data_IF_644860115083
#
_entry.id   IF_644860115083
#
_cell.length_a   1.000
_cell.length_b   1.000
_cell.length_c   1.000
_cell.angle_alpha   90.00
_cell.angle_beta   90.00
_cell.angle_gamma   90.00
#
_symmetry.space_group_name_H-M   'P 1'
#
loop_
_entity.id
_entity.type
_entity.pdbx_description
1 polymer ?
#
# COMPACT_ATOMS: atom_id res chain seq x y z
N UNK A 1 5.18 11.52 29.29
CA UNK A 1 4.08 11.84 28.66
C UNK A 1 4.97 12.50 27.55
N UNK A 2 5.98 14.01 27.40
CA UNK A 2 6.04 14.10 26.11
C UNK A 2 7.18 13.53 25.39
N UNK A 3 7.84 12.67 25.99
CA UNK A 3 8.75 11.41 25.13
C UNK A 3 7.64 10.74 23.98
N UNK A 4 6.68 10.01 24.82
CA UNK A 4 5.72 9.41 23.93
C UNK A 4 4.70 10.19 23.02
N UNK A 5 4.79 11.12 22.47
CA UNK A 5 4.31 12.34 21.78
C UNK A 5 5.72 12.34 20.58
N UNK A 6 6.39 12.45 21.22
CA UNK A 6 7.79 12.50 19.99
C UNK A 6 7.90 11.46 19.66
N UNK A 7 8.10 10.24 20.26
CA UNK A 7 7.89 8.85 19.40
C UNK A 7 7.06 8.65 18.36
N UNK A 8 5.92 9.38 18.86
CA UNK A 8 4.60 9.48 18.04
C UNK A 8 4.13 9.61 16.33
N UNK A 9 5.20 10.77 16.67
CA UNK A 9 5.84 11.65 15.59
C UNK A 9 6.86 11.64 14.86
N UNK A 10 7.83 11.05 15.39
CA UNK A 10 8.88 10.44 15.36
C UNK A 10 9.07 8.88 14.13
N UNK A 11 7.67 8.39 14.81
CA UNK A 11 7.70 6.58 14.39
C UNK A 11 6.92 6.91 12.80
N UNK A 12 6.29 8.15 12.08
CA UNK A 12 5.71 7.90 10.95
C UNK A 12 7.21 8.31 10.09
N UNK A 13 8.31 9.59 10.80
CA UNK A 13 8.80 10.13 10.49
C UNK A 13 10.10 8.47 9.60
N UNK A 14 10.62 7.75 10.90
CA UNK A 14 11.74 6.94 11.02
C UNK A 14 10.94 5.85 9.94
N UNK A 15 9.99 5.57 9.97
CA UNK A 15 8.80 4.60 8.76
C UNK A 15 9.33 4.91 7.24
N UNK A 16 8.73 6.47 7.04
CA UNK A 16 9.13 7.15 5.76
C UNK A 16 10.68 6.91 5.42
N UNK A 17 11.59 6.86 6.24
CA UNK A 17 12.75 6.97 6.26
C UNK A 17 13.59 5.80 5.82
N UNK A 18 12.87 5.10 6.64
CA UNK A 18 13.37 3.40 6.12
C UNK A 18 13.25 2.67 5.19
N UNK A 19 11.73 3.12 4.97
CA UNK A 19 11.00 3.07 3.52
C UNK A 19 11.82 3.19 2.19
N UNK A 20 12.05 4.22 2.57
CA UNK A 20 13.12 4.74 1.05
C UNK A 20 14.63 4.06 1.25
N UNK A 21 15.08 3.81 2.51
CA UNK A 21 16.46 2.90 2.24
C UNK A 21 16.10 1.89 1.82
N UNK A 22 14.77 0.90 1.86
CA UNK A 22 14.43 -0.63 1.68
C UNK A 22 14.61 -0.43 0.19
N UNK A 23 13.95 0.72 -0.55
CA UNK A 23 13.40 1.38 -2.13
C UNK A 23 14.68 1.70 -2.88
N UNK A 24 15.67 2.06 -2.14
CA UNK A 24 16.95 2.27 -2.52
C UNK A 24 17.66 1.12 -2.65
N UNK A 25 17.57 0.34 -1.52
CA UNK A 25 18.60 -0.47 -1.49
C UNK A 25 18.02 -1.90 -2.55
N UNK A 26 16.81 -2.41 -2.56
CA UNK A 26 16.11 -2.85 -3.80
C UNK A 26 16.36 -2.57 -5.15
N UNK A 27 16.61 -1.42 -5.40
CA UNK A 27 17.15 -0.49 -6.98
C UNK A 27 18.46 -1.44 -7.08
N UNK A 28 19.41 -1.33 -6.54
CA UNK A 28 20.77 -1.49 -6.30
C UNK A 28 20.76 -3.11 -6.69
N UNK A 29 20.10 -3.67 -5.59
CA UNK A 29 20.35 -5.11 -5.55
C UNK A 29 19.68 -5.59 -7.06
N UNK A 30 18.86 -5.13 -7.33
CA UNK A 30 18.28 -5.63 -9.07
C UNK A 30 18.97 -5.26 -9.89
N UNK A 31 19.61 -3.86 -9.64
CA UNK A 31 20.75 -3.25 -11.11
C UNK A 31 22.13 -4.75 -10.85
N UNK A 32 22.48 -5.02 -10.05
CA UNK A 32 23.46 -6.00 -9.12
C UNK A 32 23.03 -7.34 -10.26
N UNK A 33 21.96 -7.86 -9.34
CA UNK A 33 21.07 -9.34 -10.15
C UNK A 33 20.99 -9.00 -11.88
N UNK A 34 20.61 -7.95 -12.09
CA UNK A 34 20.54 -7.77 -13.69
C UNK A 34 21.75 -8.09 -14.63
N UNK A 35 22.71 -7.11 -13.75
CA UNK A 35 24.21 -6.85 -14.39
C UNK A 35 24.65 -8.72 -14.42
N UNK A 36 24.51 -9.19 -12.83
CA UNK A 36 25.05 -11.12 -12.98
C UNK A 36 23.61 -11.85 -13.94
N UNK A 37 22.81 -11.19 -15.00
CA UNK A 37 22.21 -11.77 -16.14
C UNK A 37 20.97 -12.73 -15.50
N UNK A 38 20.28 -12.24 -14.49
CA UNK A 38 18.99 -12.52 -13.70
C UNK A 38 17.92 -11.79 -14.14
N UNK A 39 17.01 -12.98 -14.83
CA UNK A 39 15.88 -12.26 -15.13
C UNK A 39 14.75 -11.34 -13.76
N UNK A 40 14.26 -10.29 -14.48
CA UNK A 40 13.69 -9.76 -13.11
C UNK A 40 12.35 -11.11 -12.88
N UNK A 41 11.90 -11.77 -14.03
CA UNK A 41 10.57 -12.44 -13.38
C UNK A 41 10.97 -13.45 -12.12
N UNK A 42 12.00 -13.52 -12.22
CA UNK A 42 13.17 -14.64 -10.68
C UNK A 42 13.31 -13.51 -9.57
N UNK A 43 13.58 -12.35 -9.79
CA UNK A 43 14.12 -11.27 -8.93
C UNK A 43 12.75 -11.12 -7.92
N UNK A 44 11.77 -11.08 -8.62
CA UNK A 44 10.36 -10.36 -7.83
C UNK A 44 10.03 -11.19 -7.40
N UNK A 45 9.90 -12.38 -7.57
CA UNK A 45 9.12 -13.88 -6.69
C UNK A 45 10.26 -14.28 -5.26
N UNK A 46 11.82 -14.04 -5.58
CA UNK A 46 12.25 -14.20 -4.28
C UNK A 46 12.53 -12.90 -3.85
N UNK A 47 12.81 -11.84 -3.79
CA UNK A 47 12.58 -10.59 -3.07
C UNK A 47 11.29 -10.59 -1.91
N UNK A 48 10.13 -10.85 -2.71
CA UNK A 48 8.80 -11.02 -1.85
C UNK A 48 8.78 -12.57 -1.05
N UNK A 49 9.39 -13.11 -1.78
CA UNK A 49 9.87 -14.61 -0.82
C UNK A 49 10.67 -14.33 0.41
N UNK A 50 11.65 -13.53 0.72
CA UNK A 50 12.46 -13.31 1.47
C UNK A 50 12.06 -12.04 2.42
N UNK A 51 11.09 -11.00 2.07
CA UNK A 51 9.83 -10.61 3.13
C UNK A 51 9.38 -10.80 3.32
N UNK A 52 8.44 -12.16 2.85
CA UNK A 52 7.35 -12.80 3.72
C UNK A 52 8.12 -13.66 4.54
N UNK A 53 9.74 -14.45 4.27
CA UNK A 53 10.11 -14.99 5.57
C UNK A 53 10.81 -13.73 6.81
N UNK A 54 11.34 -12.52 6.63
CA UNK A 54 11.69 -11.66 7.30
C UNK A 54 10.21 -11.13 8.33
N UNK A 55 8.91 -11.09 7.51
CA UNK A 55 7.75 -10.82 8.23
C UNK A 55 7.38 -11.53 8.65
N UNK A 56 7.32 -13.05 8.60
CA UNK A 56 6.76 -14.50 9.38
C UNK A 56 7.05 -14.38 10.80
N UNK A 57 8.08 -13.82 11.49
CA UNK A 57 8.80 -13.79 12.79
C UNK A 57 8.13 -12.78 13.62
N UNK A 58 7.77 -11.47 12.91
CA UNK A 58 7.38 -10.61 13.16
C UNK A 58 5.82 -10.36 14.11
N UNK A 59 4.82 -11.28 13.69
CA UNK A 59 3.52 -11.85 14.24
C UNK A 59 3.81 -12.60 15.59
N UNK A 60 5.03 -12.80 15.58
CA UNK A 60 5.38 -14.21 16.76
C UNK A 60 6.17 -13.13 17.89
N UNK A 61 6.90 -12.58 17.81
CA UNK A 61 7.50 -11.00 18.19
C UNK A 61 6.28 -10.15 19.12
N UNK A 62 5.41 -9.89 18.18
CA UNK A 62 4.63 -9.22 18.61
C UNK A 62 3.80 -9.27 19.66
N UNK A 63 4.19 -9.67 21.20
CA UNK A 63 3.02 -10.34 22.28
C UNK A 63 1.90 -9.02 22.43
N UNK A 64 2.04 -8.23 21.66
CA UNK A 64 0.52 -7.12 21.87
C UNK A 64 -0.58 -7.93 20.67
N UNK A 65 -1.41 -8.95 21.65
CA UNK A 65 -2.36 -9.67 21.29
C UNK A 65 -3.06 -8.73 19.88
N UNK A 66 -2.77 -9.15 18.85
CA UNK A 66 -3.94 -8.95 17.73
C UNK A 66 -3.66 -10.43 17.07
N UNK A 67 -5.14 -11.28 18.23
CA UNK A 67 -5.31 -12.69 17.51
C UNK A 67 -5.37 -11.98 15.40
N UNK A 68 -4.74 -12.53 14.89
CA UNK A 68 -4.86 -12.24 13.97
C UNK A 68 -5.98 -12.50 13.15
N UNK A 69 -7.08 -12.00 12.69
CA UNK A 69 -8.80 -12.20 12.85
C UNK A 69 -8.53 -13.07 12.10
N UNK A 70 -9.11 -14.53 11.89
CA UNK A 70 -9.27 -15.90 11.30
C UNK A 70 -9.65 -15.26 9.76
N UNK A 71 -8.77 -15.54 8.96
CA UNK A 71 -8.77 -15.09 7.73
C UNK A 71 -10.29 -15.47 6.58
N UNK A 72 -11.30 -15.08 7.46
CA UNK A 72 -12.41 -15.31 6.96
C UNK A 72 -12.65 -15.04 5.31
N UNK A 73 -13.52 -16.05 4.64
CA UNK A 73 -13.67 -15.51 3.16
C UNK A 73 -14.74 -14.50 3.30
N UNK A 74 -14.91 -13.82 3.89
CA UNK A 74 -15.60 -12.32 4.10
C UNK A 74 -14.39 -11.33 3.89
N UNK A 75 -13.25 -11.38 4.73
CA UNK A 75 -11.76 -10.34 4.03
C UNK A 75 -11.45 -10.96 3.03
N UNK A 76 -11.25 -12.11 2.62
CA UNK A 76 -10.33 -12.66 1.53
C UNK A 76 -11.21 -12.27 0.08
N UNK A 77 -12.89 -12.20 0.39
CA UNK A 77 -13.30 -11.39 -0.77
C UNK A 77 -13.32 -9.83 -0.61
N UNK A 78 -13.40 -9.31 0.48
CA UNK A 78 -13.24 -7.67 0.53
C UNK A 78 -11.77 -7.43 -0.48
N UNK A 79 -10.64 -8.48 0.25
CA UNK A 79 -9.52 -8.08 -0.28
C UNK A 79 -9.40 -8.20 -1.70
N UNK A 80 -10.69 -9.41 -2.26
CA UNK A 80 -10.39 -9.19 -3.65
C UNK A 80 -11.34 -8.60 -4.47
N UNK A 81 -11.90 -7.87 -3.88
CA UNK A 81 -13.32 -7.03 -4.50
C UNK A 81 -11.77 -5.58 -4.45
N UNK A 82 -11.34 -5.48 -3.45
CA UNK A 82 -10.98 -4.25 -3.44
C UNK A 82 -9.72 -4.14 -4.93
N UNK A 83 -9.01 -5.41 -4.96
CA UNK A 83 -7.84 -5.83 -5.88
C UNK A 83 -8.53 -5.56 -6.95
N UNK A 84 -9.62 -5.87 -7.71
CA UNK A 84 -10.45 -5.99 -8.57
C UNK A 84 -10.93 -4.56 -8.93
N UNK A 85 -11.82 -3.73 -8.04
CA UNK A 85 -11.80 -2.26 -8.23
C UNK A 85 -10.30 -1.56 -8.75
N UNK A 86 -9.09 -1.84 -7.87
CA UNK A 86 -7.84 -1.45 -8.15
C UNK A 86 -7.48 -1.77 -9.79
N UNK A 87 -7.90 -2.52 -9.50
CA UNK A 87 -6.98 -3.16 -11.23
C UNK A 87 -7.92 -2.54 -12.16
N UNK A 88 -8.69 -2.50 -12.22
CA UNK A 88 -10.13 -2.18 -13.42
C UNK A 88 -9.77 -0.86 -13.04
N UNK A 89 -9.49 0.35 -12.14
CA UNK A 89 -9.32 1.97 -12.08
C UNK A 89 -7.92 1.78 -12.70
N UNK A 90 -6.75 1.43 -12.84
CA UNK A 90 -5.38 1.22 -13.55
C UNK A 90 -5.73 1.18 -15.15
N UNK A 91 -6.65 0.04 -15.61
CA UNK A 91 -6.99 -0.39 -16.88
C UNK A 91 -7.51 0.99 -17.78
N UNK A 92 -8.27 1.73 -16.48
CA UNK A 92 -9.63 2.83 -16.75
C UNK A 92 -8.54 4.21 -17.01
N UNK A 93 -7.52 4.13 -16.34
CA UNK A 93 -6.85 5.44 -15.82
C UNK A 93 -5.21 5.39 -17.71
N UNK A 94 -5.21 4.03 -17.89
CA UNK A 94 -4.23 3.89 -19.14
C UNK A 94 -5.30 4.04 -20.06
N UNK A 95 -6.85 3.52 -20.17
CA UNK A 95 -7.48 3.76 -21.68
C UNK A 95 -8.12 5.42 -21.26
N UNK A 96 -8.25 5.93 -20.32
CA UNK A 96 -8.30 7.59 -19.94
C UNK A 96 -7.40 8.24 -21.07
N UNK A 97 -6.48 7.85 -20.14
CA UNK A 97 -5.02 9.06 -21.22
C UNK A 97 -4.67 8.60 -22.74
N UNK A 98 -5.33 7.21 -23.13
CA UNK A 98 -5.12 6.89 -24.55
C UNK A 98 -6.19 8.18 -25.29
N UNK A 99 -7.70 8.03 -24.96
CA UNK A 99 -8.64 8.52 -24.92
C UNK A 99 -8.81 10.37 -24.63
N UNK A 100 -8.04 10.54 -24.11
CA UNK A 100 -7.96 12.04 -23.30
C UNK A 100 -6.37 12.87 -23.15
N UNK A 101 -6.29 13.89 -22.92
CA UNK A 101 -5.46 14.48 -23.06
C UNK A 101 -4.31 14.40 -21.60
N UNK A 102 -3.30 14.44 -21.65
CA UNK A 102 -2.56 14.58 -20.05
C UNK A 102 -2.64 15.32 -19.14
N UNK A 103 -3.35 16.59 -19.55
CA UNK A 103 -3.59 17.86 -18.85
C UNK A 103 -5.47 17.25 -18.07
N UNK A 104 -5.70 16.58 -19.15
CA UNK A 104 -6.68 16.44 -18.00
C UNK A 104 -6.92 15.16 -17.17
N UNK A 105 -6.17 14.33 -17.62
CA UNK A 105 -5.87 12.88 -16.04
C UNK A 105 -5.00 13.73 -15.49
N UNK A 106 -4.16 14.91 -15.50
CA UNK A 106 -3.07 15.58 -14.36
C UNK A 106 -4.41 16.71 -13.43
N UNK A 107 -5.54 17.35 -14.00
CA UNK A 107 -6.36 17.95 -13.58
C UNK A 107 -7.71 16.97 -12.70
N UNK A 108 -7.43 15.81 -13.29
CA UNK A 108 -8.51 14.51 -12.42
C UNK A 108 -7.79 14.73 -11.30
N UNK A 109 -6.40 14.47 -11.15
CA UNK A 109 -5.78 13.88 -9.96
C UNK A 109 -5.59 14.68 -9.20
N UNK A 110 -5.55 16.10 -9.25
CA UNK A 110 -5.95 17.22 -8.32
C UNK A 110 -7.08 17.41 -7.90
N UNK A 111 -7.92 16.63 -8.15
CA UNK A 111 -9.65 16.73 -7.68
C UNK A 111 -9.57 15.55 -6.46
N UNK A 112 -8.75 14.25 -6.56
CA UNK A 112 -8.39 13.19 -5.35
C UNK A 112 -8.13 14.01 -4.18
N UNK A 113 -7.94 14.46 -3.92
CA UNK A 113 -8.58 15.08 -2.40
C UNK A 113 -9.58 15.57 -1.96
N UNK A 114 -10.35 16.27 -3.07
CA UNK A 114 -11.44 16.66 -2.75
C UNK A 114 -12.59 15.51 -3.01
N UNK A 115 -12.81 14.43 -4.00
CA UNK A 115 -13.37 13.46 -3.80
C UNK A 115 -13.24 12.55 -2.46
N UNK A 116 -11.86 12.51 -2.26
CA UNK A 116 -11.70 11.27 -1.30
C UNK A 116 -12.38 12.53 0.29
N UNK A 117 -12.56 13.58 0.61
CA UNK A 117 -12.94 14.46 1.75
C UNK A 117 -14.57 14.23 1.48
N UNK A 118 -15.34 14.34 -0.06
CA UNK A 118 -16.56 14.01 -0.27
C UNK A 118 -16.83 12.88 0.00
N UNK A 119 -16.32 11.75 -0.21
CA UNK A 119 -16.89 10.24 0.08
C UNK A 119 -16.55 9.90 1.90
N UNK A 120 -15.12 10.96 2.27
CA UNK A 120 -15.19 11.32 3.69
C UNK A 120 -16.51 11.07 4.67
N UNK A 121 -17.14 12.22 3.67
CA UNK A 121 -18.11 13.19 4.68
C UNK A 121 -19.45 12.04 4.04
N UNK A 122 -19.54 11.60 2.96
CA UNK A 122 -20.75 10.32 2.61
C UNK A 122 -20.79 9.28 3.55
N UNK A 123 -19.60 8.53 3.53
CA UNK A 123 -19.52 7.52 4.10
C UNK A 123 -19.51 7.73 5.84
N UNK A 124 -19.10 8.73 6.49
CA UNK A 124 -19.41 9.33 7.93
C UNK A 124 -20.87 9.68 8.11
N UNK A 125 -21.23 10.20 7.22
CA UNK A 125 -22.99 10.48 7.56
C UNK A 125 -23.97 9.51 7.29
N UNK A 126 -22.83 8.31 6.63
CA UNK A 126 -23.81 6.71 6.52
C UNK A 126 -23.48 5.59 7.57
N UNK A 127 -22.75 7.00 8.96
CA UNK A 127 -22.47 5.55 10.20
C UNK A 127 -23.48 5.64 10.86
N UNK A 128 -23.76 4.91 11.32
CA UNK A 128 -25.33 4.78 11.87
C UNK A 128 -25.69 5.53 13.30
N UNK A 129 -27.10 6.05 13.04
CA UNK A 129 -27.66 7.68 13.74
C UNK A 129 -28.81 6.00 14.24
N UNK A 130 -28.29 5.01 14.26
CA UNK A 130 -29.16 4.24 15.25
C UNK A 130 -28.81 3.06 16.05
N UNK A 131 -27.83 4.08 17.50
CA UNK A 131 -28.40 3.41 18.78
C UNK A 131 -27.72 5.02 19.86
#
# INVERSE_FOLDING_TARGET
MAEMYCYREALPFAAMVTMECVNVGLNTLFKEATLAGMSYHVFVPYAYAVAALVLLPAPFVSHRSRVLPPLSFSILSKIALLGLIGSSSQIMGYTGINYSSPALASAISNLTPAFTFIFAIIFRSLGPSLT
#
